data_IF_247125613495
#
_entry.id   IF_247125613495
#
_cell.length_a   1.000
_cell.length_b   1.000
_cell.length_c   1.000
_cell.angle_alpha   90.00
_cell.angle_beta   90.00
_cell.angle_gamma   90.00
#
_symmetry.space_group_name_H-M   'P 1'
#
loop_
_entity.id
_entity.type
_entity.pdbx_description
1 polymer ?
#
# COMPACT_ATOMS: atom_id res chain seq x y z
N UNK A 1 -27.23 21.70 8.43
CA UNK A 1 -26.11 21.66 8.71
C UNK A 1 -25.38 21.21 7.15
N UNK A 2 -24.48 21.21 6.80
CA UNK A 2 -23.47 20.45 5.67
C UNK A 2 -22.63 19.88 6.19
N UNK A 3 -22.73 18.52 6.15
CA UNK A 3 -22.02 16.94 6.62
C UNK A 3 -20.50 17.63 4.81
N UNK A 4 -19.87 17.43 6.00
CA UNK A 4 -18.20 18.05 5.12
C UNK A 4 -18.22 16.33 4.31
N UNK A 5 -17.67 16.12 3.15
CA UNK A 5 -17.22 15.15 2.40
C UNK A 5 -16.50 13.96 3.42
N UNK A 6 -17.46 12.61 3.59
CA UNK A 6 -16.51 11.71 4.37
C UNK A 6 -15.56 11.67 3.70
N UNK A 7 -14.31 11.81 4.81
CA UNK A 7 -13.10 11.05 4.81
C UNK A 7 -13.28 9.34 3.30
N UNK A 8 -12.11 9.74 2.03
CA UNK A 8 -12.58 8.59 1.56
C UNK A 8 -11.55 7.49 2.45
N UNK A 9 -12.11 6.31 2.45
CA UNK A 9 -11.79 4.91 3.45
C UNK A 9 -9.76 4.83 2.44
N UNK A 10 -8.72 4.64 3.46
CA UNK A 10 -7.69 4.18 3.14
C UNK A 10 -7.36 3.17 1.73
N UNK A 11 -8.29 2.28 1.38
CA UNK A 11 -8.47 1.42 0.44
C UNK A 11 -9.38 2.45 -0.58
N UNK A 12 -9.99 2.75 -1.20
CA UNK A 12 -10.43 4.00 -1.98
C UNK A 12 -9.52 4.49 -2.54
N UNK A 13 -8.48 5.26 -1.71
CA UNK A 13 -7.06 6.09 -2.17
C UNK A 13 -5.87 5.05 -2.55
N UNK A 14 -5.89 3.94 -2.04
CA UNK A 14 -4.82 2.98 -2.25
C UNK A 14 -4.65 2.04 -3.57
N UNK A 15 -6.16 1.66 -3.94
CA UNK A 15 -6.41 0.08 -4.72
C UNK A 15 -6.01 0.95 -5.97
N UNK A 16 -6.62 1.76 -6.48
CA UNK A 16 -6.45 2.56 -8.29
C UNK A 16 -4.92 2.76 -8.34
N UNK A 17 -3.79 2.78 -7.40
CA UNK A 17 -2.69 3.12 -7.84
C UNK A 17 -1.65 1.35 -7.55
N UNK A 18 -2.15 0.04 -7.84
CA UNK A 18 -2.05 -0.91 -7.72
C UNK A 18 -2.28 -1.78 -9.32
N UNK A 19 -1.42 -2.15 -9.72
CA UNK A 19 -1.65 -2.79 -10.85
C UNK A 19 -1.79 -4.56 -10.52
N UNK A 20 -2.61 -4.74 -9.86
CA UNK A 20 -3.30 -6.02 -9.19
C UNK A 20 -3.44 -7.34 -10.41
N UNK A 21 -2.50 -8.57 -10.35
CA UNK A 21 -2.42 -9.27 -11.25
C UNK A 21 -3.10 -10.63 -10.22
N UNK A 22 -2.68 -11.57 -10.92
CA UNK A 22 -2.61 -12.93 -9.99
C UNK A 22 -2.15 -13.56 -8.78
N UNK A 23 -2.51 -14.44 -7.76
CA UNK A 23 -2.26 -14.14 -6.47
C UNK A 23 -1.13 -14.14 -6.14
N UNK A 24 -0.21 -14.96 -7.33
CA UNK A 24 1.03 -15.40 -6.97
C UNK A 24 2.28 -14.58 -8.10
N UNK A 25 1.30 -13.22 -8.66
CA UNK A 25 1.86 -12.37 -9.32
C UNK A 25 2.21 -11.05 -8.69
N UNK A 26 3.49 -10.31 -8.51
CA UNK A 26 3.95 -9.08 -8.32
C UNK A 26 2.75 -7.88 -8.29
N UNK A 27 2.13 -7.05 -7.57
CA UNK A 27 1.08 -6.58 -7.70
C UNK A 27 2.08 -5.01 -7.69
N UNK A 28 2.29 -4.73 -8.52
CA UNK A 28 3.03 -3.26 -9.04
C UNK A 28 2.80 -1.65 -8.76
N UNK A 29 3.11 -1.12 -7.15
CA UNK A 29 2.88 -0.09 -6.97
C UNK A 29 3.07 0.95 -8.28
N UNK A 30 2.10 1.83 -8.90
CA UNK A 30 1.98 3.26 -9.66
C UNK A 30 2.25 4.31 -9.43
N UNK A 31 1.69 4.70 -7.95
CA UNK A 31 2.28 5.95 -7.41
C UNK A 31 3.36 6.24 -7.37
N UNK A 32 3.84 6.91 -6.31
CA UNK A 32 4.99 8.06 -6.13
C UNK A 32 5.93 6.45 -5.05
N UNK A 33 6.80 6.94 -5.35
CA UNK A 33 8.34 5.99 -4.92
C UNK A 33 8.86 7.11 -3.91
N UNK A 34 9.67 6.16 -3.09
CA UNK A 34 10.62 6.68 -2.00
C UNK A 34 11.95 6.84 -3.13
N UNK A 35 13.20 7.65 -2.73
CA UNK A 35 14.30 7.29 -3.52
C UNK A 35 15.13 5.89 -3.76
N UNK A 36 14.38 5.32 -2.45
CA UNK A 36 15.12 3.86 -2.16
C UNK A 36 14.26 2.76 -3.56
N UNK A 37 13.33 3.64 -3.87
CA UNK A 37 12.60 2.83 -5.18
C UNK A 37 11.24 2.12 -4.49
N UNK A 38 11.23 2.42 -3.01
CA UNK A 38 9.70 1.68 -2.45
C UNK A 38 8.78 2.45 -3.07
N UNK A 39 7.84 1.52 -2.91
CA UNK A 39 6.49 2.75 -2.95
C UNK A 39 5.96 3.65 -1.96
N UNK A 40 5.89 4.69 -1.79
CA UNK A 40 5.51 5.70 -0.88
C UNK A 40 3.54 6.21 -1.47
N UNK A 41 3.20 6.25 0.24
CA UNK A 41 1.12 6.03 0.24
C UNK A 41 1.53 7.35 1.05
N UNK A 42 1.10 8.51 0.63
CA UNK A 42 0.58 9.13 1.79
C UNK A 42 -1.15 8.85 2.24
N UNK A 43 -0.87 8.93 3.81
CA UNK A 43 -2.05 8.86 4.49
C UNK A 43 -1.88 9.72 5.43
N UNK A 44 -2.93 10.44 5.60
CA UNK A 44 -3.01 12.13 6.26
C UNK A 44 -1.80 12.59 6.37
N UNK A 45 -1.00 12.89 7.08
CA UNK A 45 0.04 13.85 7.13
C UNK A 45 1.17 13.02 7.24
N UNK A 46 1.40 12.00 7.16
CA UNK A 46 2.30 10.64 6.96
C UNK A 46 2.61 9.94 5.93
N UNK A 47 3.78 10.31 5.38
CA UNK A 47 4.19 9.13 4.11
C UNK A 47 4.47 7.66 4.81
N UNK A 48 4.13 6.75 4.43
CA UNK A 48 4.11 5.03 4.49
C UNK A 48 4.84 4.11 3.65
N UNK A 49 5.17 3.29 3.64
CA UNK A 49 5.42 2.54 2.86
C UNK A 49 4.57 1.76 1.91
N UNK A 50 4.62 1.65 0.54
CA UNK A 50 3.24 1.08 0.27
C UNK A 50 2.75 -0.60 0.31
N UNK A 51 3.88 -1.10 0.42
CA UNK A 51 3.51 -2.32 0.93
C UNK A 51 3.10 -2.81 2.05
N UNK A 52 3.41 -2.31 3.35
CA UNK A 52 3.51 -1.89 4.65
C UNK A 52 1.59 -1.77 4.73
N UNK A 53 1.28 -0.63 4.16
CA UNK A 53 -0.22 0.01 3.86
C UNK A 53 -1.33 -1.47 3.25
N UNK A 54 -0.54 -2.16 2.24
CA UNK A 54 -1.37 -3.45 1.62
C UNK A 54 -1.63 -4.37 2.62
N UNK A 55 -0.46 -4.65 3.43
CA UNK A 55 -0.42 -5.61 4.78
C UNK A 55 -1.61 -5.49 5.33
N UNK A 56 -1.30 -4.37 5.63
CA UNK A 56 -2.28 -3.41 7.25
C UNK A 56 -3.71 -3.50 6.69
N UNK A 57 -3.85 -2.91 5.14
CA UNK A 57 -5.33 -3.35 4.73
C UNK A 57 -5.78 -4.84 4.85
N UNK A 58 -4.70 -5.65 4.20
CA UNK A 58 -5.52 -6.97 4.35
C UNK A 58 -5.32 -7.98 5.29
N UNK A 59 -4.61 -7.71 6.57
CA UNK A 59 -4.83 -8.53 7.57
C UNK A 59 -5.30 -7.53 8.94
N UNK A 60 -6.02 -6.00 8.82
CA UNK A 60 -6.62 -5.69 9.57
C UNK A 60 -5.38 -4.86 10.59
N UNK A 61 -3.70 -5.22 11.05
CA UNK A 61 -2.89 -4.80 11.74
C UNK A 61 -1.42 -4.84 10.83
N UNK A 62 -0.62 -4.02 11.26
CA UNK A 62 0.74 -4.04 10.83
C UNK A 62 1.76 -4.42 12.14
N UNK A 63 2.05 -5.69 11.77
CA UNK A 63 3.10 -6.27 13.06
C UNK A 63 4.49 -5.50 13.29
N UNK A 64 4.84 -5.46 14.76
CA UNK A 64 5.94 -4.83 15.20
C UNK A 64 7.37 -4.88 14.40
N UNK A 65 7.81 -6.23 13.29
CA UNK A 65 8.39 -6.89 12.66
C UNK A 65 8.31 -6.04 11.46
N UNK A 66 9.69 -5.96 10.68
CA UNK A 66 9.69 -6.21 9.19
C UNK A 66 8.58 -6.31 8.36
N UNK A 67 8.16 -6.07 7.51
CA UNK A 67 7.04 -6.56 6.41
C UNK A 67 8.36 -6.24 5.26
N UNK A 68 8.62 -7.82 4.90
CA UNK A 68 9.65 -8.17 3.81
C UNK A 68 8.74 -8.77 2.85
N UNK A 69 9.47 -8.59 1.57
CA UNK A 69 8.84 -9.12 0.04
C UNK A 69 9.80 -10.65 0.13
N UNK A 70 9.07 -11.49 0.58
CA UNK A 70 9.71 -12.74 -0.39
C UNK A 70 10.15 -12.31 -2.14
N UNK A 71 9.43 -11.49 -2.33
CA UNK A 71 9.60 -11.04 -3.85
C UNK A 71 10.73 -9.71 -4.08
N UNK A 72 12.09 -9.67 -4.60
CA UNK A 72 12.58 -8.72 -5.10
C UNK A 72 12.44 -8.10 -5.46
N UNK A 73 11.29 -7.58 -5.72
CA UNK A 73 10.34 -6.30 -6.43
C UNK A 73 10.32 -5.15 -5.22
N UNK A 74 11.03 -4.07 -5.65
CA UNK A 74 10.51 -3.08 -4.49
C UNK A 74 9.36 -2.15 -4.33
N UNK A 75 8.42 -2.29 -5.79
CA UNK A 75 7.09 -1.76 -5.73
C UNK A 75 6.02 -2.58 -5.69
N UNK A 76 6.44 -4.10 -5.19
CA UNK A 76 5.57 -5.19 -5.01
C UNK A 76 4.74 -4.37 -3.83
N UNK A 77 3.14 -4.63 -4.21
CA UNK A 77 2.45 -5.04 -2.81
C UNK A 77 1.58 -5.52 -2.59
N UNK A 78 1.71 -6.69 -3.34
CA UNK A 78 1.08 -7.65 -2.99
C UNK A 78 1.36 -8.68 -1.16
N UNK A 79 0.31 -8.24 -1.01
CA UNK A 79 0.18 -8.71 0.63
C UNK A 79 0.70 -10.42 1.06
N UNK A 80 0.69 -11.09 0.23
CA UNK A 80 1.01 -12.67 0.42
C UNK A 80 2.76 -12.65 -0.68
N UNK A 81 3.25 -11.28 -0.99
CA UNK A 81 4.32 -11.72 -1.68
C UNK A 81 5.88 -10.78 -0.46
#
# INVERSE_FOLDING_TARGET
>A
MKSGPKPRLIEDRFWPHVDRRARDECWLWTGALFASGYGAFRDGGNTKLAHRISFEIANGHLPAEDVCHSCDARRCVNPEH
#
